data_IF_965650202207
#
_entry.id   IF_965650202207
#
_cell.length_a   1.000
_cell.length_b   1.000
_cell.length_c   1.000
_cell.angle_alpha   90.00
_cell.angle_beta   90.00
_cell.angle_gamma   90.00
#
_symmetry.space_group_name_H-M   'P 1'
#
loop_
_entity.id
_entity.type
_entity.pdbx_description
1 polymer ?
#
# COMPACT_ATOMS: atom_id res chain seq x y z
N UNK A 1 38.29 -23.20 -14.33
CA UNK A 1 38.66 -22.03 -14.86
C UNK A 1 37.85 -20.73 -14.36
N UNK A 2 38.39 -19.89 -13.70
CA UNK A 2 38.04 -19.20 -13.01
C UNK A 2 37.04 -18.33 -13.75
N UNK A 3 36.85 -18.08 -15.11
CA UNK A 3 35.97 -17.57 -16.14
C UNK A 3 34.72 -18.32 -15.64
N UNK A 4 34.77 -19.75 -15.97
CA UNK A 4 33.19 -19.85 -15.72
C UNK A 4 32.46 -19.79 -14.18
N UNK A 5 33.52 -19.03 -13.29
CA UNK A 5 32.51 -18.97 -11.80
C UNK A 5 32.69 -17.27 -11.89
N UNK A 6 32.27 -16.82 -12.44
CA UNK A 6 32.23 -15.32 -12.70
C UNK A 6 30.98 -15.30 -12.57
N UNK A 7 30.38 -13.85 -11.85
CA UNK A 7 28.95 -13.52 -12.28
C UNK A 7 28.31 -13.26 -13.32
N UNK A 8 29.31 -12.44 -13.62
CA UNK A 8 29.17 -11.40 -15.26
C UNK A 8 29.48 -12.35 -16.54
N UNK A 9 29.66 -13.45 -16.20
CA UNK A 9 30.11 -14.47 -17.39
C UNK A 9 29.13 -15.15 -17.28
N UNK A 10 28.58 -15.77 -16.44
CA UNK A 10 27.30 -16.42 -16.30
C UNK A 10 25.66 -15.73 -16.63
N UNK A 11 26.25 -14.31 -16.71
CA UNK A 11 25.11 -13.76 -17.38
C UNK A 11 24.90 -13.63 -18.66
N UNK A 12 26.49 -13.38 -19.02
CA UNK A 12 26.89 -13.57 -20.35
C UNK A 12 26.67 -14.72 -21.30
N UNK A 13 26.52 -15.57 -20.44
CA UNK A 13 26.55 -16.46 -21.06
C UNK A 13 25.12 -17.42 -21.00
N UNK A 14 24.16 -16.69 -20.43
CA UNK A 14 22.84 -17.20 -20.31
C UNK A 14 22.08 -16.18 -21.82
N UNK A 15 22.53 -14.74 -21.54
CA UNK A 15 22.43 -13.76 -22.61
C UNK A 15 22.63 -14.62 -23.82
N UNK A 16 23.55 -15.00 -24.34
CA UNK A 16 24.23 -15.98 -25.44
C UNK A 16 23.21 -17.05 -26.02
N UNK A 17 22.34 -17.71 -24.91
CA UNK A 17 21.66 -19.00 -25.02
C UNK A 17 20.41 -18.26 -25.06
N UNK A 18 20.29 -16.92 -25.24
CA UNK A 18 18.99 -16.25 -25.50
C UNK A 18 19.07 -15.79 -26.86
N UNK A 19 20.21 -15.52 -27.50
CA UNK A 19 20.31 -15.20 -29.03
C UNK A 19 20.26 -16.08 -29.72
N UNK A 20 20.81 -17.31 -29.07
CA UNK A 20 20.86 -18.50 -30.45
C UNK A 20 19.65 -19.39 -30.46
N UNK A 21 18.36 -18.78 -29.58
CA UNK A 21 17.17 -19.65 -29.87
C UNK A 21 16.61 -19.31 -31.21
N UNK A 22 15.98 -20.27 -31.52
CA UNK A 22 14.98 -20.37 -33.17
C UNK A 22 13.76 -19.30 -32.21
N UNK A 23 13.23 -18.79 -33.63
CA UNK A 23 12.27 -17.55 -33.59
C UNK A 23 10.99 -17.97 -32.91
N UNK A 24 10.72 -19.20 -32.61
CA UNK A 24 9.74 -19.59 -32.11
C UNK A 24 10.05 -19.51 -30.47
N UNK A 25 10.74 -19.89 -30.24
CA UNK A 25 11.73 -20.48 -29.04
C UNK A 25 11.90 -19.13 -28.17
N UNK A 26 12.44 -18.07 -29.00
CA UNK A 26 12.69 -16.72 -28.51
C UNK A 26 11.04 -15.43 -28.47
N UNK A 27 10.09 -16.22 -29.13
CA UNK A 27 8.54 -15.19 -29.02
C UNK A 27 8.06 -16.07 -28.03
N UNK A 28 8.08 -17.33 -27.58
CA UNK A 28 7.74 -18.22 -26.41
C UNK A 28 8.71 -17.68 -24.71
N UNK A 29 10.00 -17.52 -24.94
CA UNK A 29 10.55 -16.93 -24.05
C UNK A 29 9.83 -15.07 -23.67
N UNK A 30 9.99 -14.67 -24.69
CA UNK A 30 9.56 -12.90 -24.40
C UNK A 30 8.49 -13.11 -23.92
N UNK A 31 7.25 -13.73 -24.67
CA UNK A 31 6.09 -13.53 -23.90
C UNK A 31 5.68 -14.15 -22.61
N UNK A 32 6.76 -15.19 -22.19
CA UNK A 32 6.85 -15.98 -20.56
C UNK A 32 7.14 -14.44 -19.71
N UNK A 33 8.64 -13.86 -20.33
CA UNK A 33 9.01 -12.66 -19.62
C UNK A 33 8.04 -11.40 -19.32
N UNK A 34 7.33 -11.04 -20.44
CA UNK A 34 6.45 -10.10 -20.45
C UNK A 34 5.26 -10.50 -19.48
N UNK A 35 4.39 -11.64 -19.24
CA UNK A 35 3.65 -11.75 -18.47
C UNK A 35 4.44 -11.70 -16.81
N UNK A 36 5.62 -12.30 -16.56
CA UNK A 36 5.93 -12.43 -15.33
C UNK A 36 6.75 -11.00 -15.34
N UNK A 37 6.43 -10.26 -15.68
CA UNK A 37 6.93 -8.66 -15.73
C UNK A 37 5.30 -7.80 -15.48
N UNK A 38 4.77 -8.27 -16.04
CA UNK A 38 3.50 -7.48 -16.02
C UNK A 38 2.60 -7.80 -14.53
N UNK A 39 2.97 -9.03 -14.08
CA UNK A 39 2.23 -9.78 -12.92
C UNK A 39 3.27 -9.61 -11.64
N UNK A 40 4.12 -9.04 -11.71
CA UNK A 40 5.27 -8.20 -11.06
C UNK A 40 4.69 -7.25 -10.79
N UNK A 41 5.08 -6.08 -11.39
CA UNK A 41 3.76 -4.77 -11.59
C UNK A 41 2.91 -4.78 -11.08
N UNK A 42 2.20 -5.70 -11.64
CA UNK A 42 0.32 -5.76 -10.56
C UNK A 42 0.78 -5.88 -9.46
N UNK A 43 1.42 -6.70 -8.59
CA UNK A 43 1.58 -7.14 -7.29
C UNK A 43 1.98 -5.99 -6.77
N UNK A 44 2.77 -5.47 -7.55
CA UNK A 44 3.82 -4.05 -6.99
C UNK A 44 2.69 -3.09 -6.57
N UNK A 45 2.02 -2.63 -7.46
CA UNK A 45 1.01 -1.52 -7.58
C UNK A 45 0.05 -1.99 -6.35
N UNK A 46 -0.28 -2.98 -6.39
CA UNK A 46 -1.70 -3.57 -5.44
C UNK A 46 -1.13 -3.41 -4.14
N UNK A 47 0.13 -4.08 -3.54
CA UNK A 47 1.39 -3.82 -2.42
C UNK A 47 0.73 -2.16 -2.28
N UNK A 48 1.30 -1.46 -2.82
CA UNK A 48 1.65 0.04 -2.87
C UNK A 48 -0.11 0.48 -2.32
N UNK A 49 -1.61 0.96 -2.98
CA UNK A 49 -2.48 0.59 -2.88
C UNK A 49 -2.90 0.09 -1.50
N UNK A 50 -2.85 -0.96 -1.56
CA UNK A 50 -3.00 -1.70 0.11
C UNK A 50 -2.43 -0.63 1.17
N UNK A 51 -1.05 -0.61 0.89
CA UNK A 51 -0.66 0.02 1.95
C UNK A 51 -0.78 1.81 2.30
N UNK A 52 -1.24 2.43 1.19
CA UNK A 52 -2.05 3.92 0.89
C UNK A 52 -3.40 3.80 2.11
N UNK A 53 -4.04 2.72 1.41
CA UNK A 53 -5.67 3.08 1.87
C UNK A 53 -5.40 2.49 3.13
N UNK A 54 -4.50 1.20 3.69
CA UNK A 54 -4.13 1.20 5.13
C UNK A 54 -4.08 2.24 5.91
N UNK A 55 -3.16 3.36 5.66
CA UNK A 55 -2.17 4.20 6.47
C UNK A 55 -3.99 5.62 6.13
N UNK A 56 -4.36 5.12 5.07
CA UNK A 56 -5.66 6.42 5.49
C UNK A 56 -6.44 6.01 6.05
N UNK A 57 -7.41 4.82 5.81
CA UNK A 57 -8.00 4.04 7.04
C UNK A 57 -7.68 4.46 8.83
N UNK A 58 -6.43 4.18 8.96
CA UNK A 58 -5.52 4.30 10.48
C UNK A 58 -5.69 5.71 10.59
N UNK A 59 -5.40 6.54 9.26
CA UNK A 59 -5.34 8.33 10.49
C UNK A 59 -7.33 8.82 10.55
N UNK A 60 -8.12 8.12 9.60
CA UNK A 60 -9.11 8.86 9.80
C UNK A 60 -9.57 8.13 10.82
N UNK A 61 -9.41 7.06 11.48
CA UNK A 61 -10.14 5.76 12.59
C UNK A 61 -9.26 6.92 14.00
N UNK A 62 -8.13 6.96 13.87
CA UNK A 62 -7.59 7.87 14.61
C UNK A 62 -7.36 9.09 14.94
N UNK A 63 -8.20 9.78 13.86
CA UNK A 63 -8.36 11.32 13.90
C UNK A 63 -10.34 11.21 14.45
N UNK A 64 -10.81 10.34 14.17
CA UNK A 64 -11.84 10.06 14.94
C UNK A 64 -11.93 9.56 16.73
N UNK A 65 -11.43 8.64 16.87
CA UNK A 65 -10.96 8.34 17.84
C UNK A 65 -10.63 9.66 19.05
N UNK A 66 -9.97 10.52 18.31
CA UNK A 66 -9.28 11.64 18.93
C UNK A 66 -10.77 12.50 19.42
N UNK A 67 -11.45 13.07 18.20
CA UNK A 67 -12.74 13.78 18.23
C UNK A 67 -13.54 13.60 19.40
N UNK A 68 -13.40 11.62 19.27
CA UNK A 68 -14.34 11.05 20.68
C UNK A 68 -13.88 11.66 21.76
N UNK A 69 -12.62 11.36 22.40
CA UNK A 69 -11.65 11.66 23.23
C UNK A 69 -12.16 13.18 23.96
N UNK A 70 -11.76 13.69 23.02
CA UNK A 70 -12.07 15.69 22.93
C UNK A 70 -13.16 15.44 23.17
N UNK A 71 -14.37 15.29 22.77
CA UNK A 71 -15.64 15.50 23.28
C UNK A 71 -16.09 14.81 24.38
N UNK A 72 -15.76 13.68 24.93
CA UNK A 72 -15.71 13.44 26.32
C UNK A 72 -15.16 14.31 27.42
N UNK A 73 -14.08 14.57 27.18
CA UNK A 73 -13.14 15.52 28.37
C UNK A 73 -14.10 16.65 28.30
N UNK A 74 -14.28 17.54 27.48
CA UNK A 74 -15.20 18.16 27.40
C UNK A 74 -16.77 18.21 28.09
N UNK A 75 -17.70 17.60 27.68
CA UNK A 75 -18.46 16.80 28.21
C UNK A 75 -18.11 16.31 29.88
N UNK A 76 -17.28 16.02 30.73
CA UNK A 76 -16.84 16.56 31.85
C UNK A 76 -17.02 17.32 32.16
N UNK A 77 -16.38 18.46 31.60
CA UNK A 77 -16.38 19.77 31.78
C UNK A 77 -17.61 20.26 31.89
N UNK A 78 -18.91 19.86 31.35
CA UNK A 78 -20.28 20.80 31.17
C UNK A 78 -20.00 21.84 30.37
N UNK A 79 -19.40 21.50 28.95
CA UNK A 79 -19.15 22.41 28.30
C UNK A 79 -20.59 22.18 27.34
N UNK A 80 -21.46 22.98 26.81
CA UNK A 80 -22.71 23.06 26.24
C UNK A 80 -22.31 22.45 24.66
N UNK A 81 -23.37 21.58 24.35
CA UNK A 81 -23.37 20.47 23.27
C UNK A 81 -22.70 21.19 22.06
N UNK A 82 -23.98 22.53 21.93
CA UNK A 82 -23.01 23.15 20.58
C UNK A 82 -22.21 23.26 20.53
N UNK A 83 -21.39 23.81 21.20
CA UNK A 83 -19.72 24.02 21.52
C UNK A 83 -18.53 22.80 21.13
N UNK A 84 -19.61 21.69 22.20
CA UNK A 84 -18.46 20.57 21.75
C UNK A 84 -19.06 20.02 19.99
N UNK A 85 -19.82 19.69 19.83
CA UNK A 85 -19.83 19.85 18.40
C UNK A 85 -19.14 20.71 17.23
N UNK A 86 -19.10 21.76 17.90
CA UNK A 86 -18.46 22.88 16.77
C UNK A 86 -16.87 22.74 16.67
N UNK A 87 -15.94 22.47 18.36
CA UNK A 87 -15.00 21.86 18.26
C UNK A 87 -14.64 20.60 17.94
N UNK A 88 -15.28 19.61 18.21
CA UNK A 88 -15.08 18.39 18.03
C UNK A 88 -15.09 17.97 16.43
N UNK A 89 -16.20 18.45 15.68
CA UNK A 89 -16.50 18.32 14.38
C UNK A 89 -17.61 16.51 14.85
N UNK A 90 -17.69 16.28 15.56
CA UNK A 90 -18.73 15.38 15.89
C UNK A 90 -20.10 15.80 15.70
N UNK A 91 -20.96 14.99 14.95
CA UNK A 91 -23.15 15.24 15.08
C UNK A 91 -23.08 15.62 16.69
N UNK A 92 -24.40 16.08 16.63
CA UNK A 92 -24.94 16.23 17.90
C UNK A 92 -25.49 14.59 18.56
N UNK A 93 -25.96 13.62 17.89
CA UNK A 93 -26.36 12.56 18.49
C UNK A 93 -25.12 11.71 19.15
N UNK A 94 -24.00 11.98 18.10
CA UNK A 94 -22.52 11.08 18.51
C UNK A 94 -21.96 11.50 19.81
N UNK A 95 -22.11 13.26 20.30
CA UNK A 95 -22.01 13.62 21.35
C UNK A 95 -22.99 13.53 22.41
N UNK A 96 -24.06 13.29 22.40
CA UNK A 96 -25.35 12.81 23.37
C UNK A 96 -25.37 11.37 23.56
N UNK A 97 -24.63 10.31 23.08
CA UNK A 97 -24.39 9.34 23.17
C UNK A 97 -23.09 8.90 23.55
N UNK A 98 -21.98 10.25 23.94
CA UNK A 98 -20.95 10.19 25.19
C UNK A 98 -21.42 10.76 26.71
N UNK A 99 -21.49 9.51 27.52
CA UNK A 99 -21.87 9.37 29.01
C UNK A 99 -20.75 9.22 29.54
#
# INVERSE_FOLDING_TARGET
MLAQESPMMAKANATIEVMEMSPKEKWLYENRMKYEHDKASWKHVGYQEGIEAGIQEGLDKGAYQKALETAKLMRMHNYPIAEICTISGLSKEEVEAIN
#
